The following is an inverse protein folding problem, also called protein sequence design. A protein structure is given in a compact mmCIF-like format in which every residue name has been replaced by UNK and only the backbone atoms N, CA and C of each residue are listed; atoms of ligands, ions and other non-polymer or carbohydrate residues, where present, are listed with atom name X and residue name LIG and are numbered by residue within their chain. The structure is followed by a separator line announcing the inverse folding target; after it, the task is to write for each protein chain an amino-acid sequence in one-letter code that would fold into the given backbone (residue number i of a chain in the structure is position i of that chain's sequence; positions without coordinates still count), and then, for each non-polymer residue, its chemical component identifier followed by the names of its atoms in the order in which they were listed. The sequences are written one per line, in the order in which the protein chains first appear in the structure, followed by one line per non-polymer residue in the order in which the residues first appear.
data_IF_484420019897
#
_entry.id   IF_484420019897
#
_cell.length_a   1.000
_cell.length_b   1.000
_cell.length_c   1.000
_cell.angle_alpha   90.00
_cell.angle_beta   90.00
_cell.angle_gamma   90.00
#
_symmetry.space_group_name_H-M   'P 1'
#
loop_
_entity.id
_entity.type
_entity.pdbx_description
1 polymer ?
#
# COMPACT_ATOMS: atom_id res chain seq x y z
N UNK A 1 9.99 16.12 -11.39
CA UNK A 1 8.86 16.65 -10.85
C UNK A 1 8.84 15.89 -10.33
N UNK A 2 8.59 16.04 -8.95
CA UNK A 2 7.76 15.10 -7.73
C UNK A 2 6.49 15.08 -8.04
N UNK A 3 5.81 14.24 -8.51
CA UNK A 3 4.96 14.20 -8.98
C UNK A 3 3.82 13.43 -7.48
N UNK A 4 3.12 14.84 -6.88
CA UNK A 4 2.33 14.72 -5.14
C UNK A 4 1.78 13.35 -5.60
N UNK A 5 1.81 12.41 -4.46
CA UNK A 5 1.20 11.31 -3.78
C UNK A 5 -0.61 11.63 -4.19
N UNK A 6 -1.30 11.25 -4.86
CA UNK A 6 -2.89 11.68 -5.14
C UNK A 6 -3.32 10.76 -3.88
N UNK A 7 -4.02 10.60 -2.82
CA UNK A 7 -4.48 10.32 -1.78
C UNK A 7 -5.88 10.08 -2.00
N UNK A 8 -6.63 8.91 -2.00
CA UNK A 8 -7.81 8.63 -1.89
C UNK A 8 -8.47 8.34 -0.77
N UNK A 9 -9.26 9.02 -0.05
CA UNK A 9 -9.34 9.01 1.38
C UNK A 9 -10.82 9.02 1.43
N UNK A 10 -10.84 7.61 2.27
CA UNK A 10 -12.67 7.15 2.58
C UNK A 10 -12.52 6.78 4.24
N UNK A 11 -13.62 7.35 4.29
CA UNK A 11 -14.33 7.56 5.81
C UNK A 11 -14.63 5.82 6.36
N UNK A 12 -14.46 5.70 7.30
CA UNK A 12 -14.75 3.81 7.75
C UNK A 12 -15.49 4.24 8.60
N UNK A 13 -15.60 5.47 9.52
CA UNK A 13 -16.87 5.80 10.54
C UNK A 13 -16.97 6.99 10.58
N UNK A 14 -18.15 7.79 11.24
CA UNK A 14 -18.68 8.97 11.37
C UNK A 14 -17.55 9.51 12.39
N UNK A 15 -16.89 9.44 13.46
CA UNK A 15 -16.23 9.82 14.09
C UNK A 15 -14.38 10.36 13.86
N UNK A 16 -14.15 10.12 12.29
CA UNK A 16 -13.27 10.52 11.74
C UNK A 16 -12.59 9.39 11.23
N UNK A 17 -12.49 7.91 11.81
CA UNK A 17 -11.52 6.81 10.96
C UNK A 17 -11.40 7.65 9.49
N UNK A 18 -10.44 7.28 8.70
CA UNK A 18 -10.36 6.91 7.66
C UNK A 18 -9.07 5.89 7.18
N UNK A 19 -9.71 5.39 5.90
CA UNK A 19 -8.55 4.50 5.30
C UNK A 19 -8.20 5.68 3.88
N UNK A 20 -6.77 6.05 4.04
CA UNK A 20 -6.32 6.41 2.69
C UNK A 20 -5.68 5.35 1.95
N UNK A 21 -5.85 5.25 0.91
CA UNK A 21 -5.45 4.63 -0.62
C UNK A 21 -4.31 5.09 -1.41
N UNK A 22 -3.16 5.27 -0.99
CA UNK A 22 -2.25 5.93 -2.04
C UNK A 22 -1.68 4.97 -3.03
N UNK A 23 -1.88 3.79 -3.39
CA UNK A 23 -1.86 3.24 -4.62
C UNK A 23 -2.45 1.67 -4.49
N UNK A 24 -3.03 1.24 -6.00
CA UNK A 24 -3.19 -0.19 -5.80
C UNK A 24 -2.89 -0.81 -4.64
N UNK A 25 -1.34 -0.69 -4.01
CA UNK A 25 -1.18 -1.90 -3.30
C UNK A 25 -0.66 -1.10 -1.93
N UNK A 26 -0.90 -0.21 -1.84
CA UNK A 26 -0.30 0.51 -0.58
C UNK A 26 -1.62 1.68 -0.10
N UNK A 27 -2.30 1.46 1.23
CA UNK A 27 -3.19 2.24 1.62
C UNK A 27 -2.85 2.39 4.09
N UNK A 28 -3.21 2.94 4.26
CA UNK A 28 -3.12 3.40 5.82
C UNK A 28 -4.72 3.40 6.22
N UNK A 29 -4.43 3.11 7.29
CA UNK A 29 -5.64 3.95 8.68
C UNK A 29 -4.82 4.94 9.46
N UNK A 30 -5.92 6.10 9.54
CA UNK A 30 -5.72 7.03 10.30
C UNK A 30 -6.65 7.17 11.37
N UNK A 31 -6.77 7.40 12.46
CA UNK A 31 -7.39 7.51 13.65
C UNK A 31 -8.21 9.47 13.35
N UNK A 32 -9.03 10.12 14.10
CA UNK A 32 -10.03 11.23 14.25
C UNK A 32 -8.71 11.95 13.83
N UNK A 33 -7.30 11.94 14.64
CA UNK A 33 -6.75 12.96 14.56
C UNK A 33 -5.43 13.15 13.83
N UNK A 34 -5.65 12.51 12.71
CA UNK A 34 -5.11 12.09 11.51
C UNK A 34 -3.41 11.49 11.94
N UNK A 35 -3.42 10.43 13.31
CA UNK A 35 -2.60 9.47 13.52
C UNK A 35 -2.91 7.88 12.82
N UNK A 36 -1.46 8.09 11.94
CA UNK A 36 -1.39 6.89 11.44
C UNK A 36 -1.47 5.31 12.63
N UNK A 37 -2.41 4.41 12.33
CA UNK A 37 -2.66 3.55 13.23
C UNK A 37 -2.11 2.13 12.59
N UNK A 38 -2.41 2.13 11.37
CA UNK A 38 -1.69 0.85 10.61
C UNK A 38 -1.62 1.08 9.14
N UNK A 39 -0.62 0.10 8.47
CA UNK A 39 -0.47 0.08 6.92
C UNK A 39 -0.61 -0.85 6.28
N UNK A 40 -1.23 -0.84 5.27
CA UNK A 40 -1.39 -2.23 4.43
C UNK A 40 -0.87 -2.12 3.32
N UNK A 41 0.54 -3.24 2.66
CA UNK A 41 1.03 -3.67 1.39
C UNK A 41 0.40 -4.46 0.89
N UNK A 42 -0.35 -4.68 -0.69
CA UNK A 42 -1.27 -4.81 -1.47
C UNK A 42 -0.12 -6.35 -2.09
N UNK A 43 -0.47 -7.83 -1.94
CA UNK A 43 0.26 -8.63 -2.91
C UNK A 43 -0.52 -9.44 -3.86
N UNK A 44 -0.47 -9.80 -5.17
CA UNK A 44 -1.16 -10.68 -5.86
C UNK A 44 -0.68 -12.07 -5.69
N UNK A 45 0.27 -12.35 -4.60
CA UNK A 45 1.35 -13.47 -4.36
C UNK A 45 1.03 -13.92 -2.90
N UNK A 46 1.12 -14.63 -2.53
CA UNK A 46 1.26 -15.16 -1.12
C UNK A 46 2.65 -14.99 -0.59
N UNK A 47 3.38 -15.95 -1.19
CA UNK A 47 5.01 -16.06 -0.99
C UNK A 47 5.36 -14.72 -1.23
N UNK A 48 5.20 -14.13 -1.59
CA UNK A 48 6.01 -12.05 -2.05
C UNK A 48 5.39 -11.70 -0.45
N UNK A 49 3.92 -11.92 -0.10
CA UNK A 49 3.40 -11.05 0.94
C UNK A 49 4.67 -11.63 2.01
N UNK A 50 4.49 -13.09 1.98
CA UNK A 50 5.49 -13.45 3.32
C UNK A 50 7.11 -13.14 3.39
N UNK A 51 8.05 -12.99 2.51
CA UNK A 51 8.97 -12.39 2.30
C UNK A 51 9.02 -11.14 2.75
N UNK A 52 7.88 -10.52 2.49
CA UNK A 52 7.87 -8.41 2.37
C UNK A 52 7.91 -8.94 3.63
N UNK A 53 6.62 -9.28 4.47
CA UNK A 53 6.47 -9.31 5.95
C UNK A 53 7.81 -9.96 6.94
N UNK A 54 8.48 -11.05 6.14
CA UNK A 54 9.91 -11.40 7.14
C UNK A 54 10.75 -10.25 7.40
N UNK A 55 10.89 -9.27 6.08
CA UNK A 55 11.35 -8.49 5.28
C UNK A 55 11.95 -7.35 6.39
N UNK A 56 10.15 -6.67 6.76
CA UNK A 56 9.64 -5.84 8.00
C UNK A 56 10.64 -6.06 9.03
N UNK A 57 9.85 -7.67 9.61
CA UNK A 57 10.57 -8.02 10.60
C UNK A 57 12.27 -7.97 10.97
N UNK A 58 12.52 -8.53 10.52
CA UNK A 58 13.99 -8.46 10.39
C UNK A 58 14.93 -7.47 10.16
N UNK A 59 14.35 -6.42 9.83
CA UNK A 59 14.74 -5.13 9.41
C UNK A 59 14.71 -3.86 10.25
N UNK A 60 13.30 -4.30 11.67
CA UNK A 60 12.61 -3.36 12.20
C UNK A 60 12.06 -2.30 11.83
N UNK A 61 11.20 -2.62 10.76
CA UNK A 61 10.83 -1.27 9.67
C UNK A 61 9.41 -1.14 10.12
N UNK A 62 8.79 -2.08 11.53
CA UNK A 62 7.77 -2.20 11.61
C UNK A 62 7.08 -2.57 13.25
N UNK A 63 6.54 -2.52 14.26
CA UNK A 63 6.49 -2.82 15.64
C UNK A 63 5.82 -4.54 15.67
N UNK A 64 5.29 -4.76 14.36
CA UNK A 64 4.79 -6.28 14.03
C UNK A 64 3.92 -6.11 12.63
N UNK A 65 3.66 -6.77 12.25
CA UNK A 65 2.98 -7.36 11.08
C UNK A 65 2.45 -8.73 10.58
N UNK A 66 1.59 -8.92 10.40
CA UNK A 66 0.67 -10.09 9.45
C UNK A 66 -0.24 -10.48 8.07
N UNK A 67 0.08 -11.45 7.60
CA UNK A 67 -0.27 -12.06 6.08
C UNK A 67 -1.48 -12.08 6.31
N UNK A 68 -2.76 -11.40 5.71
CA UNK A 68 -4.45 -12.04 5.68
C UNK A 68 -4.27 -11.80 3.65
N UNK A 69 -5.59 -12.87 3.51
CA UNK A 69 -6.59 -12.00 2.60
C UNK A 69 -6.87 -10.35 2.48
N UNK A 70 -6.97 -10.14 1.54
CA UNK A 70 -6.74 -8.49 1.42
C UNK A 70 -8.33 -8.25 1.25
N UNK A 71 -8.58 -7.10 2.18
CA UNK A 71 -10.23 -6.24 2.40
C UNK A 71 -9.90 -5.13 1.96
N UNK A 72 -9.23 -4.61 2.23
CA UNK A 72 -9.39 -3.10 1.38
C UNK A 72 -8.30 -2.90 0.34
N UNK A 73 -6.99 -3.55 -0.18
CA UNK A 73 -6.73 -3.67 -1.46
C UNK A 73 -7.12 -4.32 -2.44
N UNK A 74 -6.72 -3.83 -3.52
CA UNK A 74 -7.31 -4.71 -5.25
C UNK A 74 -6.24 -5.81 -5.44
N UNK A 75 -5.88 -6.41 -4.47
CA UNK A 75 -4.57 -7.68 -4.32
C UNK A 75 -4.93 -8.71 -3.65
N UNK A 76 -4.63 -9.94 -3.68
CA UNK A 76 -5.26 -11.50 -3.40
C UNK A 76 -4.57 -11.20 -1.59
N UNK A 77 -3.53 -10.68 -1.36
CA UNK A 77 -3.20 -10.67 0.00
C UNK A 77 -2.35 -9.39 0.02
N UNK A 78 -3.15 -8.83 1.64
CA UNK A 78 -1.98 -7.74 2.49
C UNK A 78 -1.24 -8.31 3.49
N UNK A 79 -0.26 -7.71 3.88
CA UNK A 79 0.52 -7.48 4.99
C UNK A 79 0.04 -5.76 5.77
N UNK A 80 -0.29 -6.15 6.62
CA UNK A 80 -0.84 -5.28 7.80
C UNK A 80 -0.10 -5.02 8.67
N UNK A 81 0.65 -3.72 9.00
CA UNK A 81 1.58 -3.95 9.40
C UNK A 81 1.33 -2.34 10.50
N UNK A 82 2.08 -2.51 11.42
CA UNK A 82 2.16 -1.24 12.52
C UNK A 82 3.61 0.03 12.79
N UNK A 83 3.59 0.73 12.91
CA UNK A 83 4.53 1.51 13.27
C UNK A 83 5.85 1.45 12.03
N UNK A 84 4.92 1.90 11.01
CA UNK A 84 5.94 1.69 9.68
C UNK A 84 6.74 2.44 9.27
N UNK A 85 7.64 3.30 9.18
CA UNK A 85 8.42 4.42 8.26
C UNK A 85 7.46 5.15 7.81
N UNK A 86 7.50 6.47 7.13
CA UNK A 86 6.46 7.23 6.79
C UNK A 86 7.02 7.22 5.03
N UNK A 87 8.43 7.40 4.98
CA UNK A 87 9.36 7.27 4.27
C UNK A 87 8.89 5.85 3.00
N UNK A 88 9.40 4.92 3.57
CA UNK A 88 9.31 3.80 3.27
C UNK A 88 7.38 3.35 2.60
N UNK A 89 6.59 4.17 3.47
CA UNK A 89 4.88 3.59 3.00
C UNK A 89 5.01 4.68 1.09
N UNK A 90 5.76 5.60 1.40
CA UNK A 90 5.71 6.73 -0.02
C UNK A 90 6.59 5.90 -0.92
N UNK A 91 8.16 5.13 -0.64
CA UNK A 91 8.46 4.33 -1.75
C UNK A 91 7.96 3.33 -2.36
N UNK A 92 7.27 2.57 -1.13
CA UNK A 92 5.96 1.37 -1.82
C UNK A 92 5.03 1.76 -2.85
N UNK A 93 4.22 2.90 -1.99
CA UNK A 93 3.46 3.85 -3.15
C UNK A 93 3.78 4.45 -4.77
N UNK A 94 4.84 4.86 -4.05
CA UNK A 94 5.15 5.17 -5.40
C UNK A 94 5.64 4.51 -6.69
N UNK A 95 6.68 3.09 -5.87
CA UNK A 95 6.85 1.99 -7.21
C UNK A 95 5.95 1.86 -7.14
N UNK A 96 5.23 1.25 -6.75
CA UNK A 96 3.38 0.81 -7.72
C UNK A 96 3.59 1.95 -8.12
N UNK A 97 2.91 2.77 -8.65
CA UNK A 97 2.20 3.64 -9.35
C UNK A 97 3.20 3.99 -10.15
N UNK A 98 4.64 3.84 -10.63
CA UNK A 98 5.51 3.93 -11.36
C UNK A 98 4.84 2.24 -12.80
N UNK A 99 5.15 1.25 -11.64
CA UNK A 99 5.17 0.20 -12.61
C UNK A 99 3.62 0.17 -13.43
N UNK A 100 2.37 0.79 -12.51
CA UNK A 100 1.18 0.87 -13.33
C UNK A 100 1.23 1.83 -14.55
N UNK A 101 1.72 3.24 -14.42
CA UNK A 101 1.60 3.96 -15.69
C UNK A 101 2.40 3.15 -16.33
N UNK A 102 3.79 2.57 -16.58
CA UNK A 102 4.41 1.91 -17.16
C UNK A 102 3.39 0.05 -17.93
N UNK A 103 3.37 -0.28 -17.19
CA UNK A 103 2.53 -1.08 -18.09
C UNK A 103 1.25 -0.90 -18.48
N UNK A 104 0.57 0.48 -18.44
CA UNK A 104 -0.46 0.61 -19.07
C UNK A 104 0.52 1.69 -20.66
N UNK A 105 1.14 2.14 -20.88
CA UNK A 105 1.85 2.36 -21.86
C UNK A 105 2.33 1.00 -22.34
N UNK A 106 2.58 0.20 -21.92
CA UNK A 106 2.94 -1.25 -23.01
C UNK A 106 1.84 -1.84 -23.18
N UNK A 107 0.80 -1.94 -22.82
CA UNK A 107 -0.55 -2.27 -22.92
C UNK A 107 -1.15 -1.33 -24.57
N UNK A 108 -1.27 0.00 -24.43
CA UNK A 108 -1.14 0.65 -25.19
C UNK A 108 -0.31 0.72 -26.90
N UNK A 109 1.19 0.30 -26.76
CA UNK A 109 2.47 0.38 -27.33
C UNK A 109 2.24 -1.03 -28.14
N UNK A 110 1.51 -1.65 -28.23
CA UNK A 110 1.34 -3.24 -28.24
C UNK A 110 0.03 -3.09 -29.38
N UNK A 111 -0.80 -2.31 -29.45
CA UNK A 111 -1.64 -2.04 -30.36
C UNK A 111 -1.36 -1.46 -31.37
N UNK A 112 -0.99 -1.84 -32.62
CA UNK A 112 -0.63 -1.57 -33.63
C UNK A 112 -1.02 -2.78 -34.59
N UNK A 113 -1.83 -2.40 -35.35
CA UNK A 113 -2.07 -3.32 -37.05
C UNK A 113 -1.00 -3.04 -37.66
#
# INVERSE_FOLDING_TARGET
MNKALEITKIELTPDGWTFNLLSRRVGTITNPLGVRKTTYFGFDDENQAQKFQQWLKRKNKCSDAVIRQSERLKTLFEVKAWNVPTELIIECALKDLKEQTNATILIQSTTTR
#
